data_IF_216212876336
#
_entry.id   IF_216212876336
#
_cell.length_a   1.000
_cell.length_b   1.000
_cell.length_c   1.000
_cell.angle_alpha   90.00
_cell.angle_beta   90.00
_cell.angle_gamma   90.00
#
_symmetry.space_group_name_H-M   'P 1'
#
loop_
_entity.id
_entity.type
_entity.pdbx_description
1 polymer ?
#
# COMPACT_ATOMS: atom_id res chain seq x y z
N UNK A 1 80.09 23.11 19.45
CA UNK A 1 80.41 21.93 20.16
C UNK A 1 79.43 21.28 20.44
N UNK A 2 78.65 20.13 19.19
CA UNK A 2 78.87 18.91 19.74
C UNK A 2 77.44 19.08 20.92
N UNK A 3 76.76 18.13 21.31
CA UNK A 3 76.37 16.75 20.12
C UNK A 3 75.11 15.91 20.46
N UNK A 4 74.28 15.29 19.92
CA UNK A 4 73.80 13.99 20.17
C UNK A 4 72.45 14.55 21.14
N UNK A 5 71.35 13.80 21.03
CA UNK A 5 70.90 12.92 19.60
C UNK A 5 69.95 11.75 20.96
N UNK A 6 68.38 11.99 21.10
CA UNK A 6 67.91 10.34 21.41
C UNK A 6 66.48 10.27 20.72
N UNK A 7 66.30 9.88 19.68
CA UNK A 7 64.81 9.51 19.29
C UNK A 7 64.14 8.08 19.77
N UNK A 8 63.00 8.25 20.27
CA UNK A 8 62.61 7.27 20.79
C UNK A 8 61.07 6.65 20.13
N UNK A 9 61.57 5.59 18.94
CA UNK A 9 60.89 5.18 17.86
C UNK A 9 60.26 4.17 19.24
N UNK A 10 58.71 3.57 18.79
CA UNK A 10 57.95 2.56 18.80
C UNK A 10 56.79 2.56 19.32
N UNK A 11 55.71 1.60 18.97
CA UNK A 11 55.74 0.60 17.84
C UNK A 11 54.05 0.47 17.14
N UNK A 12 53.59 0.27 16.23
CA UNK A 12 52.46 -0.33 15.88
C UNK A 12 51.90 -1.61 16.11
N UNK A 13 51.05 -2.14 16.79
CA UNK A 13 50.98 -3.51 17.04
C UNK A 13 49.50 -3.37 15.83
N UNK A 14 50.40 -4.23 14.77
CA UNK A 14 49.20 -5.06 13.71
C UNK A 14 48.88 -6.49 14.10
N UNK A 15 47.62 -6.61 14.64
CA UNK A 15 47.34 -7.98 15.01
C UNK A 15 46.43 -8.10 13.91
N UNK A 16 46.73 -9.26 12.95
CA UNK A 16 46.78 -9.72 11.86
C UNK A 16 45.85 -11.26 12.66
N UNK A 17 44.20 -11.00 11.86
CA UNK A 17 44.05 -12.41 12.28
C UNK A 17 43.19 -13.28 11.04
N UNK A 18 44.40 -14.54 11.09
CA UNK A 18 43.67 -14.99 9.77
C UNK A 18 42.42 -15.75 9.80
N UNK A 19 41.94 -15.67 9.17
CA UNK A 19 40.58 -16.69 8.55
C UNK A 19 40.70 -17.88 8.44
N UNK A 20 39.99 -19.15 9.21
CA UNK A 20 39.85 -20.62 8.33
C UNK A 20 38.49 -20.30 7.53
N UNK A 21 38.98 -21.09 6.59
CA UNK A 21 38.12 -21.03 5.26
C UNK A 21 37.34 -22.61 5.87
N UNK A 22 35.73 -22.47 5.74
CA UNK A 22 34.70 -23.52 5.44
C UNK A 22 33.53 -23.12 4.97
N UNK A 23 33.42 -24.46 3.78
CA UNK A 23 32.60 -24.41 3.01
C UNK A 23 30.54 -24.13 3.23
N UNK A 24 29.64 -23.98 2.46
CA UNK A 24 28.58 -23.80 2.73
C UNK A 24 27.38 -24.67 2.99
N UNK A 25 27.20 -24.35 4.06
CA UNK A 25 26.19 -25.10 5.13
C UNK A 25 24.53 -24.44 4.83
N UNK A 26 24.21 -25.05 4.27
CA UNK A 26 22.71 -24.92 4.09
C UNK A 26 22.36 -25.00 4.86
N UNK A 27 21.49 -23.64 5.61
CA UNK A 27 20.69 -23.03 6.97
C UNK A 27 19.53 -23.35 6.33
N UNK A 28 18.78 -24.42 6.25
CA UNK A 28 17.41 -24.73 6.21
C UNK A 28 16.51 -23.37 7.41
N UNK A 29 16.61 -21.98 6.52
CA UNK A 29 15.42 -21.50 7.83
C UNK A 29 13.79 -22.40 7.90
N UNK A 30 13.60 -22.97 8.87
CA UNK A 30 12.84 -23.94 9.23
C UNK A 30 11.45 -22.70 10.08
N UNK A 31 10.73 -21.83 9.39
CA UNK A 31 10.10 -21.03 9.82
C UNK A 31 9.12 -21.55 10.98
N UNK A 32 9.22 -21.59 11.88
CA UNK A 32 7.85 -21.89 12.63
C UNK A 32 6.64 -20.78 12.91
N UNK A 33 5.53 -20.93 12.13
CA UNK A 33 3.89 -20.50 11.73
C UNK A 33 3.83 -20.99 12.93
N UNK A 34 3.95 -19.64 14.50
CA UNK A 34 2.76 -20.40 15.21
C UNK A 34 1.39 -19.87 15.15
N UNK A 35 0.53 -20.70 14.47
CA UNK A 35 -0.77 -20.81 14.44
C UNK A 35 -1.65 -20.69 15.67
N UNK A 36 -2.28 -19.40 15.89
CA UNK A 36 -2.89 -19.44 17.59
C UNK A 36 -3.85 -19.62 17.15
N UNK A 37 -4.78 -20.50 16.70
CA UNK A 37 -5.75 -21.04 16.97
C UNK A 37 -6.64 -20.95 18.55
N UNK A 38 -7.10 -20.07 19.27
CA UNK A 38 -7.39 -20.23 20.40
C UNK A 38 -9.22 -20.14 19.82
N UNK A 39 -9.75 -21.54 19.82
CA UNK A 39 -11.30 -22.13 19.94
C UNK A 39 -12.07 -20.71 20.68
N UNK A 40 -13.10 -20.15 19.98
CA UNK A 40 -14.24 -19.78 19.96
C UNK A 40 -15.08 -20.36 21.08
N UNK A 41 -15.14 -20.56 22.25
CA UNK A 41 -16.00 -21.46 22.83
C UNK A 41 -17.14 -20.41 22.98
N UNK A 42 -17.67 -20.61 22.38
CA UNK A 42 -19.62 -20.02 22.64
C UNK A 42 -20.40 -20.44 23.70
N UNK A 43 -20.05 -19.79 24.67
CA UNK A 43 -20.98 -20.04 26.12
C UNK A 43 -22.21 -19.78 25.76
N UNK A 44 -23.27 -19.79 25.15
CA UNK A 44 -24.69 -19.57 24.82
C UNK A 44 -25.13 -19.66 26.74
N UNK A 45 -25.65 -18.60 26.99
CA UNK A 45 -26.53 -18.20 28.15
C UNK A 45 -27.98 -17.67 27.83
N UNK A 46 -28.73 -18.27 27.96
CA UNK A 46 -29.87 -17.65 27.58
C UNK A 46 -30.51 -17.74 29.23
N UNK A 47 -31.09 -16.47 29.70
CA UNK A 47 -31.55 -16.53 30.76
C UNK A 47 -32.85 -15.55 30.65
N UNK A 48 -34.09 -15.98 31.12
CA UNK A 48 -35.53 -15.95 31.48
C UNK A 48 -34.80 -14.62 32.86
N UNK A 49 -36.23 -12.97 32.71
CA UNK A 49 -36.33 -12.65 33.62
C UNK A 49 -37.17 -13.21 34.76
N UNK A 50 -36.40 -12.99 35.81
CA UNK A 50 -37.63 -13.27 36.74
C UNK A 50 -36.60 -12.60 38.41
N UNK A 51 -37.94 -11.60 38.95
CA UNK A 51 -37.56 -10.69 39.97
C UNK A 51 -37.45 -11.40 41.22
N UNK A 52 -36.77 -11.43 42.31
CA UNK A 52 -37.27 -11.45 43.81
C UNK A 52 -35.88 -11.41 44.39
N UNK A 53 -36.05 -9.75 45.64
CA UNK A 53 -35.46 -9.36 46.51
C UNK A 53 -34.99 -10.05 47.87
N UNK A 54 -34.28 -9.58 48.27
CA UNK A 54 -33.42 -9.47 49.93
C UNK A 54 -32.84 -11.17 49.97
N UNK A 55 -31.64 -10.94 50.67
CA UNK A 55 -30.85 -10.28 51.82
C UNK A 55 -30.03 -10.47 51.82
N UNK A 56 -29.11 -9.31 52.12
CA UNK A 56 -27.55 -9.09 52.99
C UNK A 56 -27.06 -10.33 54.02
N UNK A 57 -26.15 -11.03 53.59
CA UNK A 57 -25.34 -11.37 54.44
C UNK A 57 -24.03 -11.63 54.41
N UNK A 58 -22.58 -11.09 54.88
CA UNK A 58 -21.22 -11.05 54.95
C UNK A 58 -20.72 -12.03 55.09
N UNK A 59 -19.86 -12.84 53.72
CA UNK A 59 -18.95 -13.68 53.61
C UNK A 59 -17.78 -13.13 53.06
N UNK A 60 -16.75 -13.08 53.79
CA UNK A 60 -15.36 -12.69 53.99
C UNK A 60 -14.82 -13.18 52.52
N UNK A 61 -14.63 -11.79 51.95
CA UNK A 61 -13.68 -12.19 50.44
C UNK A 61 -12.40 -13.01 50.61
N UNK A 62 -12.62 -14.42 50.20
CA UNK A 62 -11.34 -15.05 49.32
C UNK A 62 -11.09 -14.63 48.30
N UNK A 63 -10.42 -13.59 47.87
CA UNK A 63 -9.73 -13.56 47.03
C UNK A 63 -9.01 -14.63 46.34
N UNK A 64 -9.68 -14.70 44.76
CA UNK A 64 -9.67 -15.98 43.82
C UNK A 64 -8.14 -15.73 43.73
N UNK A 65 -7.42 -16.77 43.89
CA UNK A 65 -5.33 -16.86 43.56
C UNK A 65 -5.19 -16.72 42.42
N UNK A 66 -5.08 -15.06 42.47
CA UNK A 66 -4.90 -14.67 41.22
C UNK A 66 -3.86 -15.35 40.27
N UNK A 67 -4.21 -16.06 38.98
CA UNK A 67 -3.21 -16.80 37.98
C UNK A 67 -2.44 -15.69 37.54
N UNK A 68 -1.24 -15.68 38.26
CA UNK A 68 -0.45 -14.65 38.21
C UNK A 68 0.21 -14.51 36.39
N UNK A 69 -0.15 -13.44 35.47
CA UNK A 69 -0.14 -13.12 34.20
C UNK A 69 1.28 -13.84 33.75
N UNK A 70 1.61 -14.34 33.11
CA UNK A 70 2.83 -14.62 32.40
C UNK A 70 4.19 -13.29 32.03
N UNK A 71 5.27 -13.55 32.41
CA UNK A 71 5.64 -12.20 32.76
C UNK A 71 5.66 -11.56 31.82
N UNK A 72 5.92 -11.64 30.43
CA UNK A 72 5.36 -11.21 28.91
C UNK A 72 4.05 -10.54 29.49
N UNK A 73 3.17 -10.87 29.58
CA UNK A 73 2.05 -10.35 29.72
C UNK A 73 1.97 -9.08 30.84
N UNK A 74 2.57 -9.29 31.85
CA UNK A 74 2.69 -8.55 33.20
C UNK A 74 3.71 -7.52 31.96
N UNK A 75 4.53 -7.40 31.44
CA UNK A 75 5.23 -6.09 30.71
C UNK A 75 4.54 -5.75 29.94
N UNK A 76 3.93 -6.47 29.05
CA UNK A 76 2.78 -5.68 28.20
C UNK A 76 1.74 -4.73 28.68
N UNK A 77 1.39 -5.55 30.24
CA UNK A 77 0.39 -4.72 30.99
C UNK A 77 0.80 -3.21 31.47
N UNK A 78 2.04 -3.25 31.80
CA UNK A 78 2.87 -1.95 32.40
C UNK A 78 3.22 -1.41 31.23
N UNK A 79 3.52 -1.62 29.58
CA UNK A 79 3.56 -0.68 28.64
C UNK A 79 2.25 0.03 28.62
N UNK A 80 1.11 -0.74 28.41
CA UNK A 80 0.11 -0.13 28.12
C UNK A 80 -0.42 0.98 29.67
N UNK A 81 0.01 1.08 30.60
CA UNK A 81 -0.68 1.86 31.65
C UNK A 81 0.76 2.75 31.40
N UNK A 82 1.66 3.04 31.10
CA UNK A 82 2.26 3.89 30.70
C UNK A 82 2.40 4.40 29.35
N UNK A 83 3.58 4.16 28.58
CA UNK A 83 3.57 5.01 27.33
C UNK A 83 2.48 4.39 26.34
N UNK A 84 1.73 3.36 26.60
CA UNK A 84 0.49 2.83 25.45
C UNK A 84 -0.33 3.00 26.08
N UNK A 85 -0.67 4.42 27.12
CA UNK A 85 -2.05 4.89 27.41
C UNK A 85 -2.56 5.69 26.43
N UNK A 86 -1.34 6.86 26.05
CA UNK A 86 -1.63 7.53 24.71
C UNK A 86 -2.26 6.45 23.47
N UNK A 87 -2.31 5.52 23.28
CA UNK A 87 -3.13 4.94 22.19
C UNK A 87 -4.35 4.25 22.63
N UNK A 88 -4.77 3.69 23.60
CA UNK A 88 -5.97 3.22 24.01
C UNK A 88 -6.93 3.54 23.43
N UNK A 89 -7.22 5.07 23.51
CA UNK A 89 -8.43 6.55 22.79
C UNK A 89 -7.46 6.66 21.26
N UNK A 90 -8.72 7.03 20.24
CA UNK A 90 -8.29 7.90 19.32
C UNK A 90 -7.31 9.22 19.98
N UNK A 91 -6.59 9.60 19.06
CA UNK A 91 -6.13 11.17 19.36
C UNK A 91 -6.87 12.12 18.39
N UNK A 92 -7.81 13.08 18.40
CA UNK A 92 -8.77 13.48 17.25
C UNK A 92 -7.70 14.67 16.81
N UNK A 93 -6.36 15.29 17.38
CA UNK A 93 -5.85 15.96 16.99
C UNK A 93 -4.89 15.55 15.31
N UNK A 94 -4.88 14.74 15.02
CA UNK A 94 -4.18 14.28 14.13
C UNK A 94 -3.78 12.63 14.22
N UNK A 95 -2.54 12.43 13.46
CA UNK A 95 -2.02 11.01 13.18
C UNK A 95 -1.46 10.66 14.67
N UNK A 96 -1.82 10.24 15.32
CA UNK A 96 -0.96 9.32 16.49
C UNK A 96 -0.40 8.04 16.45
N UNK A 97 0.69 8.35 16.15
CA UNK A 97 1.94 7.21 15.62
C UNK A 97 2.59 6.92 16.99
N UNK A 98 3.68 5.71 16.91
CA UNK A 98 4.43 5.46 17.83
C UNK A 98 5.62 6.12 18.41
N UNK A 99 6.46 6.64 17.51
CA UNK A 99 7.55 7.94 17.17
C UNK A 99 6.71 9.08 15.58
N UNK A 100 7.90 9.15 15.17
CA UNK A 100 7.71 10.84 14.16
C UNK A 100 7.23 10.14 13.16
N UNK A 101 7.34 8.70 12.82
CA UNK A 101 6.22 8.09 12.09
C UNK A 101 6.02 6.89 12.53
N UNK A 102 5.20 6.16 11.43
CA UNK A 102 4.14 5.09 11.85
C UNK A 102 4.79 3.62 12.28
N UNK A 103 5.99 3.67 11.54
CA UNK A 103 7.12 2.28 11.30
C UNK A 103 8.35 2.90 12.21
N UNK A 104 8.69 3.18 13.73
CA UNK A 104 9.78 3.59 13.87
C UNK A 104 11.34 2.76 13.30
N UNK A 105 11.01 1.78 12.71
CA UNK A 105 12.20 0.83 12.07
C UNK A 105 12.14 1.15 10.21
N UNK A 106 11.07 2.19 9.88
CA UNK A 106 11.19 2.75 8.62
C UNK A 106 10.86 4.17 8.81
N UNK A 107 11.78 5.05 8.47
CA UNK A 107 11.64 6.18 8.50
C UNK A 107 11.14 6.78 7.19
N UNK A 108 11.34 6.23 6.27
CA UNK A 108 11.08 6.52 4.98
C UNK A 108 9.24 6.84 4.25
N UNK A 109 8.53 5.61 5.35
CA UNK A 109 7.22 5.96 5.32
C UNK A 109 6.72 6.94 5.89
N UNK A 110 6.39 8.12 5.11
CA UNK A 110 5.44 8.98 5.60
C UNK A 110 4.36 8.92 5.31
N UNK A 111 2.95 8.47 5.69
CA UNK A 111 1.78 8.49 5.29
C UNK A 111 1.53 10.18 5.01
N UNK A 112 0.89 10.54 4.17
CA UNK A 112 0.26 12.23 3.27
C UNK A 112 -1.04 11.70 3.40
N UNK A 113 -1.60 12.77 4.42
CA UNK A 113 -3.00 12.76 4.66
C UNK A 113 -3.97 12.64 3.52
N UNK A 114 -5.08 11.92 3.53
CA UNK A 114 -5.68 12.04 2.55
C UNK A 114 -6.58 13.42 2.18
N UNK A 115 -6.81 13.24 1.19
CA UNK A 115 -8.12 14.44 0.83
C UNK A 115 -9.69 14.55 1.77
N UNK A 116 -9.85 15.31 1.91
CA UNK A 116 -11.44 15.49 3.17
C UNK A 116 -12.34 15.01 1.88
N UNK A 117 -13.59 14.40 2.64
CA UNK A 117 -14.76 13.87 1.65
C UNK A 117 -15.49 15.12 1.00
N UNK A 118 -15.71 16.48 1.83
CA UNK A 118 -16.14 17.69 1.10
C UNK A 118 -15.18 18.19 -0.01
N UNK A 119 -13.51 18.06 -0.20
CA UNK A 119 -12.94 18.42 -1.22
C UNK A 119 -13.38 17.83 -2.45
N UNK A 120 -13.32 16.34 -2.36
CA UNK A 120 -14.03 15.33 -3.22
C UNK A 120 -15.02 15.84 -3.54
N UNK A 121 -16.38 16.25 -2.62
CA UNK A 121 -17.19 16.56 -3.36
C UNK A 121 -17.90 17.70 -3.93
N UNK A 122 -16.61 18.55 -4.04
CA UNK A 122 -16.39 19.78 -4.53
C UNK A 122 -15.89 19.21 -5.75
N UNK A 123 -14.75 18.71 -6.19
CA UNK A 123 -14.13 17.71 -7.25
C UNK A 123 -15.58 17.52 -8.42
N UNK A 124 -16.20 16.64 -7.42
CA UNK A 124 -17.28 16.22 -8.33
C UNK A 124 -18.60 16.64 -9.26
N UNK A 125 -18.89 17.93 -7.56
CA UNK A 125 -19.60 18.72 -8.45
C UNK A 125 -19.65 19.46 -9.39
N UNK A 126 -18.12 20.35 -9.50
CA UNK A 126 -17.42 20.65 -10.33
C UNK A 126 -17.35 20.46 -11.63
N UNK A 127 -17.16 19.06 -11.86
CA UNK A 127 -17.13 18.07 -13.38
C UNK A 127 -18.72 18.09 -13.89
N UNK A 128 -19.17 17.61 -12.43
CA UNK A 128 -20.77 17.52 -13.01
C UNK A 128 -21.62 18.80 -13.91
N UNK A 129 -21.26 19.90 -13.11
CA UNK A 129 -21.64 20.64 -13.42
C UNK A 129 -21.56 21.29 -15.07
N UNK A 130 -19.88 21.17 -15.66
CA UNK A 130 -19.40 21.49 -16.46
C UNK A 130 -18.19 20.71 -17.19
N UNK A 131 -18.66 19.26 -17.46
CA UNK A 131 -17.65 18.50 -17.89
C UNK A 131 -16.65 18.88 -18.68
N UNK A 132 -17.24 19.51 -19.59
CA UNK A 132 -16.21 20.30 -21.19
C UNK A 132 -15.12 21.03 -20.47
N UNK A 133 -15.46 22.16 -19.71
CA UNK A 133 -14.38 22.89 -18.95
C UNK A 133 -13.80 22.51 -17.54
N UNK A 134 -14.36 21.24 -16.82
CA UNK A 134 -14.13 21.18 -15.69
C UNK A 134 -12.90 19.42 -16.00
N UNK A 135 -12.02 19.73 -16.58
CA UNK A 135 -11.73 18.24 -17.34
C UNK A 135 -11.11 17.78 -15.69
N UNK A 136 -10.23 16.47 -15.38
CA UNK A 136 -10.16 15.86 -14.60
C UNK A 136 -8.43 16.65 -14.72
N UNK A 137 -8.14 16.94 -15.90
CA UNK A 137 -6.69 17.95 -16.11
C UNK A 137 -6.68 19.52 -15.40
N UNK A 138 -7.79 19.98 -15.99
CA UNK A 138 -8.07 21.44 -15.01
C UNK A 138 -8.46 21.07 -13.55
N UNK A 139 -9.19 20.07 -13.17
CA UNK A 139 -9.30 19.83 -11.48
C UNK A 139 -8.14 19.23 -10.87
N UNK A 140 -7.22 18.69 -11.46
CA UNK A 140 -5.82 18.17 -11.46
C UNK A 140 -5.01 19.73 -10.75
N UNK A 141 -4.58 20.30 -11.59
CA UNK A 141 -4.15 21.35 -11.56
C UNK A 141 -5.03 22.68 -10.91
N UNK A 142 -6.03 22.61 -10.45
CA UNK A 142 -6.31 23.51 -9.63
C UNK A 142 -6.95 22.96 -7.91
N UNK A 143 -6.44 21.81 -7.51
CA UNK A 143 -6.25 20.88 -6.58
C UNK A 143 -4.96 20.79 -6.23
N UNK A 144 -4.14 20.82 -7.30
CA UNK A 144 -2.67 20.59 -7.17
C UNK A 144 -2.40 18.25 -6.92
N UNK A 145 -3.82 17.71 -7.87
CA UNK A 145 -3.35 16.66 -7.52
C UNK A 145 -3.39 16.08 -8.39
N UNK A 146 -2.66 14.90 -8.54
CA UNK A 146 -2.67 14.27 -9.82
C UNK A 146 -3.38 13.82 -10.71
N UNK A 147 -3.33 13.68 -12.46
CA UNK A 147 -4.68 13.10 -12.73
C UNK A 147 -5.39 11.98 -12.47
N UNK A 148 -4.73 11.04 -12.14
CA UNK A 148 -5.74 9.47 -12.01
C UNK A 148 -5.84 9.79 -10.79
N UNK A 149 -5.43 10.47 -9.96
CA UNK A 149 -6.21 10.74 -8.31
C UNK A 149 -7.28 11.58 -8.26
N UNK A 150 -7.72 12.13 -9.49
CA UNK A 150 -8.88 13.05 -10.11
C UNK A 150 -9.92 12.15 -10.66
N UNK A 151 -9.54 11.25 -11.43
CA UNK A 151 -10.74 10.48 -12.15
C UNK A 151 -10.52 9.25 -11.30
N UNK A 152 -10.23 8.77 -10.38
CA UNK A 152 -10.83 7.66 -9.28
C UNK A 152 -11.56 8.38 -8.45
N UNK A 153 -11.19 9.94 -7.47
CA UNK A 153 -12.16 10.47 -6.72
C UNK A 153 -13.93 10.60 -8.15
N UNK A 154 -13.27 10.50 -8.92
CA UNK A 154 -15.08 11.23 -10.41
C UNK A 154 -15.84 9.89 -10.35
N UNK A 155 -15.12 8.84 -10.54
CA UNK A 155 -15.23 7.27 -10.34
C UNK A 155 -16.19 7.04 -9.42
N UNK A 156 -15.56 6.71 -7.72
CA UNK A 156 -16.06 6.61 -6.48
C UNK A 156 -17.20 7.37 -6.30
N UNK A 157 -17.02 8.78 -6.19
CA UNK A 157 -17.86 9.77 -5.84
C UNK A 157 -19.29 9.07 -6.66
N UNK A 158 -19.22 8.92 -8.25
CA UNK A 158 -19.94 8.91 -8.86
C UNK A 158 -21.19 7.45 -8.64
N UNK A 159 -20.21 6.50 -8.24
CA UNK A 159 -20.36 4.57 -7.32
C UNK A 159 -21.52 5.65 -6.29
N UNK A 160 -21.01 6.26 -5.50
CA UNK A 160 -21.46 6.09 -4.22
C UNK A 160 -22.86 6.99 -4.46
N UNK A 161 -23.30 7.79 -5.24
CA UNK A 161 -24.39 8.06 -5.93
C UNK A 161 -25.38 7.45 -6.30
N UNK A 162 -24.89 6.57 -7.03
CA UNK A 162 -25.92 4.92 -7.55
C UNK A 162 -26.01 4.28 -6.30
N UNK A 163 -25.04 3.89 -5.65
CA UNK A 163 -25.26 3.25 -4.17
C UNK A 163 -26.47 3.89 -3.56
N UNK A 164 -26.35 5.24 -3.03
CA UNK A 164 -27.32 6.38 -2.52
C UNK A 164 -28.90 6.05 -3.32
N UNK A 165 -28.92 6.05 -4.30
CA UNK A 165 -29.95 6.14 -5.20
C UNK A 165 -31.02 4.13 -5.29
N UNK A 166 -29.85 3.18 -5.33
CA UNK A 166 -30.12 2.58 -4.58
C UNK A 166 -30.28 1.86 -3.38
N UNK A 167 -30.13 2.85 -2.62
CA UNK A 167 -31.25 3.04 -1.12
C UNK A 167 -30.30 2.48 0.17
N UNK A 168 -28.96 2.45 -0.56
CA UNK A 168 -27.69 2.58 0.29
C UNK A 168 -27.20 3.56 1.34
N UNK A 169 -26.95 3.50 2.62
CA UNK A 169 -27.02 4.55 3.43
C UNK A 169 -25.07 4.75 4.09
N UNK A 170 -24.25 5.37 3.20
CA UNK A 170 -22.81 5.72 3.87
C UNK A 170 -22.85 6.15 5.50
N UNK A 171 -21.77 5.67 5.58
CA UNK A 171 -21.41 6.11 6.74
C UNK A 171 -20.42 7.09 7.32
N UNK A 172 -21.37 8.17 7.55
CA UNK A 172 -20.65 9.51 7.49
C UNK A 172 -19.97 9.54 8.76
N UNK A 173 -20.21 8.92 9.84
CA UNK A 173 -19.43 9.55 10.82
C UNK A 173 -18.60 8.79 11.20
N UNK A 174 -18.16 7.44 10.70
CA UNK A 174 -17.17 6.96 10.58
C UNK A 174 -15.90 7.57 9.28
N UNK A 175 -16.49 8.19 8.16
CA UNK A 175 -15.68 8.72 7.30
C UNK A 175 -14.91 10.14 8.18
N UNK A 176 -15.57 11.16 9.07
CA UNK A 176 -15.79 11.62 9.25
C UNK A 176 -14.37 11.81 11.04
N UNK A 177 -14.70 10.89 11.15
CA UNK A 177 -13.87 10.15 12.38
C UNK A 177 -12.27 9.82 11.87
N UNK A 178 -12.42 9.21 10.52
CA UNK A 178 -11.00 8.75 9.99
C UNK A 178 -10.48 9.86 9.66
N UNK A 179 -10.92 11.09 9.16
CA UNK A 179 -10.54 12.53 8.22
C UNK A 179 -9.17 13.04 9.46
N UNK A 180 -10.69 13.04 10.43
CA UNK A 180 -9.67 13.48 11.86
C UNK A 180 -8.38 12.35 12.69
N UNK A 181 -8.60 11.38 12.52
CA UNK A 181 -7.16 10.34 13.01
C UNK A 181 -6.09 10.60 12.03
N UNK A 182 -6.70 10.87 11.11
CA UNK A 182 -5.17 10.79 9.64
C UNK A 182 -4.70 12.44 9.37
N UNK A 183 -5.61 13.69 10.43
CA UNK A 183 -5.26 14.96 10.18
C UNK A 183 -4.99 15.77 9.22
N UNK A 184 -6.56 15.37 8.14
CA UNK A 184 -7.07 15.68 7.52
C UNK A 184 -6.93 17.57 7.65
N UNK A 185 -6.37 18.12 7.12
CA UNK A 185 -6.85 19.61 7.29
C UNK A 185 -7.63 19.76 6.20
N UNK A 186 -8.91 20.84 6.80
CA UNK A 186 -10.21 21.22 6.56
C UNK A 186 -9.58 22.71 5.25
N UNK A 187 -8.46 22.65 4.91
CA UNK A 187 -8.31 24.14 4.31
C UNK A 187 -7.93 23.08 3.50
N UNK A 188 -8.51 23.92 1.85
CA UNK A 188 -8.20 23.30 0.81
C UNK A 188 -6.75 22.98 0.21
N UNK A 189 -6.95 21.65 -0.20
CA UNK A 189 -5.71 21.27 -1.07
C UNK A 189 -3.82 21.69 -0.45
N UNK A 190 -3.91 22.67 0.53
CA UNK A 190 -2.25 23.53 0.75
C UNK A 190 -1.71 22.09 1.20
N UNK A 191 -2.24 20.94 1.43
CA UNK A 191 -1.62 20.35 2.55
C UNK A 191 -1.10 18.78 1.38
N UNK A 192 -1.38 19.05 0.57
CA UNK A 192 -0.67 17.69 -0.41
C UNK A 192 -0.68 18.36 -2.21
N UNK A 193 0.55 18.35 -2.09
CA UNK A 193 1.17 18.46 -3.72
C UNK A 193 1.79 17.53 -4.15
N UNK A 194 1.35 16.75 -4.88
CA UNK A 194 1.71 15.80 -5.91
C UNK A 194 1.90 16.36 -7.49
N UNK A 195 2.41 15.34 -8.27
CA UNK A 195 2.66 15.72 -9.73
C UNK A 195 2.16 15.30 -10.48
N UNK A 196 1.17 16.08 -10.99
CA UNK A 196 -0.03 16.17 -12.37
C UNK A 196 0.00 14.87 -12.82
N UNK A 197 1.43 14.32 -13.44
CA UNK A 197 1.69 12.96 -13.89
C UNK A 197 3.05 12.15 -12.99
N UNK A 198 2.75 11.06 -12.57
CA UNK A 198 4.21 10.36 -12.09
C UNK A 198 4.89 10.25 -13.43
N UNK A 199 6.37 9.79 -13.06
CA UNK A 199 7.01 10.07 -14.09
C UNK A 199 8.53 9.15 -13.35
N UNK A 200 8.00 7.83 -13.90
CA UNK A 200 8.98 6.69 -13.61
C UNK A 200 10.78 6.92 -14.49
N UNK A 201 11.21 7.10 -14.91
CA UNK A 201 12.49 7.62 -15.59
C UNK A 201 12.96 6.37 -15.49
N UNK A 202 13.32 5.72 -16.57
CA UNK A 202 14.39 3.95 -16.69
C UNK A 202 15.61 4.36 -16.52
N UNK A 203 16.01 4.30 -15.19
CA UNK A 203 17.67 4.91 -15.02
C UNK A 203 18.35 2.88 -15.17
N UNK A 204 19.89 3.62 -16.11
CA UNK A 204 20.30 2.84 -16.24
C UNK A 204 21.42 2.63 -15.60
N UNK A 205 22.65 1.82 -15.84
CA UNK A 205 23.94 1.91 -15.62
C UNK A 205 24.74 3.74 -15.34
N UNK A 206 25.26 3.67 -14.48
CA UNK A 206 26.14 5.41 -14.62
C UNK A 206 26.64 5.34 -15.77
N UNK A 207 27.28 6.35 -16.42
CA UNK A 207 27.85 6.87 -17.79
C UNK A 207 28.79 7.83 -17.01
N UNK A 208 30.03 7.57 -17.26
CA UNK A 208 30.72 8.63 -17.66
C UNK A 208 31.91 9.12 -18.75
N UNK A 209 31.62 10.75 -18.95
CA UNK A 209 32.23 11.31 -20.53
C UNK A 209 33.06 12.22 -20.07
N UNK A 210 34.25 12.69 -21.20
CA UNK A 210 35.50 13.03 -20.52
C UNK A 210 34.61 14.50 -21.68
N UNK A 211 34.45 15.59 -20.89
CA UNK A 211 33.76 16.92 -21.74
C UNK A 211 34.79 17.66 -21.67
N UNK A 212 35.45 18.63 -22.58
CA UNK A 212 35.65 19.84 -22.39
C UNK A 212 36.15 20.69 -21.19
N UNK A 213 36.73 21.16 -20.96
CA UNK A 213 36.93 22.62 -19.82
C UNK A 213 35.80 23.53 -19.79
N UNK A 214 35.91 24.29 -21.13
CA UNK A 214 35.07 25.61 -21.47
C UNK A 214 33.63 24.61 -21.81
N UNK A 215 32.95 24.09 -22.56
CA UNK A 215 31.92 23.27 -22.51
C UNK A 215 30.82 22.93 -21.67
N UNK A 216 29.74 23.26 -21.76
CA UNK A 216 28.52 23.14 -20.91
C UNK A 216 27.63 22.34 -21.39
N UNK A 217 27.50 21.24 -20.43
CA UNK A 217 27.36 19.83 -20.43
C UNK A 217 25.88 20.14 -19.91
N UNK A 218 24.92 19.79 -20.54
CA UNK A 218 23.20 20.60 -20.29
C UNK A 218 22.63 18.59 -20.35
N UNK A 219 21.82 19.08 -19.80
CA UNK A 219 20.56 17.89 -19.41
C UNK A 219 20.21 17.05 -21.26
N UNK A 220 19.93 17.69 -22.00
CA UNK A 220 20.28 17.48 -23.56
C UNK A 220 21.00 16.74 -23.97
N UNK A 221 22.32 17.20 -23.74
CA UNK A 221 23.48 16.58 -23.92
C UNK A 221 23.38 15.00 -23.11
N UNK A 222 23.24 14.78 -21.89
CA UNK A 222 23.48 14.03 -21.16
C UNK A 222 22.15 12.98 -21.61
N UNK A 223 21.02 13.46 -22.44
CA UNK A 223 20.11 12.68 -23.04
C UNK A 223 20.87 11.79 -23.83
N UNK A 224 21.71 12.69 -25.05
CA UNK A 224 22.04 12.21 -26.26
C UNK A 224 22.89 11.29 -25.86
N UNK A 225 23.96 11.33 -25.11
CA UNK A 225 24.82 10.09 -24.43
C UNK A 225 24.60 9.57 -23.71
N UNK A 226 23.30 9.05 -23.44
CA UNK A 226 22.49 8.18 -22.60
C UNK A 226 21.66 7.06 -23.74
N UNK A 227 21.33 8.03 -25.09
CA UNK A 227 21.39 7.17 -26.19
C UNK A 227 19.66 7.51 -25.70
N UNK A 228 18.81 8.55 -25.29
CA UNK A 228 17.64 8.58 -24.46
C UNK A 228 16.89 9.89 -25.39
N UNK A 229 15.50 10.14 -25.09
CA UNK A 229 15.05 11.39 -24.99
C UNK A 229 15.17 11.91 -24.26
N UNK A 230 15.48 13.53 -24.56
CA UNK A 230 15.70 14.38 -22.98
C UNK A 230 14.12 14.47 -22.15
N UNK A 231 14.31 15.09 -20.75
CA UNK A 231 13.49 14.88 -19.71
C UNK A 231 11.73 15.80 -19.92
N UNK A 232 12.21 16.52 -20.81
CA UNK A 232 11.06 17.49 -20.70
C UNK A 232 10.04 17.14 -22.31
N UNK A 233 10.75 16.41 -23.12
CA UNK A 233 9.96 15.84 -24.30
C UNK A 233 9.35 14.69 -23.72
N UNK A 234 9.63 13.78 -22.72
CA UNK A 234 8.86 12.93 -22.00
C UNK A 234 7.78 13.30 -21.14
N UNK A 235 8.04 14.37 -20.58
CA UNK A 235 6.84 15.07 -19.68
C UNK A 235 5.94 15.79 -20.46
N UNK A 236 6.11 16.10 -22.24
CA UNK A 236 4.96 16.72 -22.77
C UNK A 236 4.43 15.67 -22.98
N UNK A 237 5.22 14.78 -23.98
CA UNK A 237 4.51 13.72 -24.39
C UNK A 237 3.81 12.58 -23.54
N UNK A 238 3.78 12.58 -22.21
CA UNK A 238 3.21 12.06 -21.24
C UNK A 238 1.66 13.01 -21.36
N UNK A 239 1.74 14.17 -21.25
CA UNK A 239 0.53 15.00 -21.02
C UNK A 239 0.13 14.96 -21.99
N UNK A 240 0.65 14.95 -23.26
CA UNK A 240 -0.40 14.54 -24.78
C UNK A 240 -1.16 13.17 -24.61
N UNK A 241 -0.46 11.83 -24.30
CA UNK A 241 -1.14 11.12 -24.16
C UNK A 241 -2.57 11.21 -23.13
N UNK A 242 -2.18 11.65 -22.24
CA UNK A 242 -2.96 11.55 -20.69
C UNK A 242 -4.34 12.74 -21.58
N UNK A 243 -3.81 14.18 -22.36
CA UNK A 243 -4.74 14.77 -23.23
C UNK A 243 -6.00 13.99 -24.04
N UNK A 244 -4.81 12.92 -24.97
CA UNK A 244 -5.49 12.26 -25.84
C UNK A 244 -6.83 10.85 -25.33
N UNK A 245 -6.37 11.02 -24.26
CA UNK A 245 -7.63 9.43 -23.34
C UNK A 245 -8.09 10.74 -22.63
N UNK A 246 -9.75 10.67 -22.93
CA UNK A 246 -10.79 11.11 -22.83
C UNK A 246 -11.32 10.11 -21.47
N UNK A 247 -11.28 11.18 -20.33
CA UNK A 247 -12.06 10.69 -19.36
C UNK A 247 -13.60 10.59 -20.20
N UNK A 248 -13.91 8.79 -19.37
CA UNK A 248 -15.34 8.80 -19.46
C UNK A 248 -15.75 8.03 -18.06
N UNK A 249 -16.87 8.36 -17.64
CA UNK A 249 -17.47 8.40 -16.46
C UNK A 249 -18.45 7.54 -16.95
N UNK A 250 -18.16 6.06 -15.98
CA UNK A 250 -18.87 5.09 -16.79
C UNK A 250 -20.11 4.79 -15.62
N UNK A 251 -21.22 4.92 -16.22
CA UNK A 251 -22.33 5.16 -15.52
C UNK A 251 -23.05 4.21 -14.58
N UNK A 252 -22.75 3.24 -14.59
CA UNK A 252 -23.38 1.95 -14.10
C UNK A 252 -21.54 1.11 -13.55
N UNK A 253 -21.77 0.71 -12.65
CA UNK A 253 -20.64 -1.10 -12.33
C UNK A 253 -20.88 -1.83 -13.00
N UNK A 254 -22.33 -1.79 -13.75
CA UNK A 254 -23.07 -3.09 -14.60
C UNK A 254 -22.56 -2.60 -15.68
N UNK A 255 -22.24 -1.89 -16.17
CA UNK A 255 -21.41 -0.98 -17.31
C UNK A 255 -19.60 -1.31 -17.46
N UNK A 256 -19.17 -1.20 -16.15
CA UNK A 256 -17.60 -1.79 -16.34
C UNK A 256 -18.29 -3.23 -16.46
N UNK A 257 -17.68 -3.67 -18.13
CA UNK A 257 -17.61 -5.18 -18.07
C UNK A 257 -16.56 -5.79 -17.57
N UNK A 258 -17.80 -6.60 -16.69
CA UNK A 258 -16.34 -7.98 -15.86
C UNK A 258 -16.07 -8.54 -17.31
N UNK A 259 -14.30 -8.24 -16.77
CA UNK A 259 -13.95 -8.82 -18.00
C UNK A 259 -14.64 -10.31 -18.53
N UNK A 260 -15.22 -10.24 -19.60
CA UNK A 260 -15.88 -11.56 -19.64
C UNK A 260 -14.95 -12.53 -20.03
N UNK A 261 -15.69 -13.72 -19.57
CA UNK A 261 -14.06 -14.83 -19.80
C UNK A 261 -13.95 -15.12 -21.08
N UNK A 262 -12.85 -14.99 -21.85
CA UNK A 262 -12.75 -15.09 -23.04
C UNK A 262 -12.87 -16.24 -23.63
N UNK A 263 -13.68 -15.93 -25.16
CA UNK A 263 -14.56 -17.12 -25.35
C UNK A 263 -13.56 -18.56 -25.43
N UNK A 264 -14.19 -19.87 -24.91
CA UNK A 264 -13.46 -20.72 -24.79
C UNK A 264 -13.93 -21.28 -25.47
N UNK A 265 -13.26 -22.62 -26.69
CA UNK A 265 -14.07 -23.85 -27.30
C UNK A 265 -13.32 -25.14 -26.59
N UNK A 266 -14.61 -25.82 -26.02
CA UNK A 266 -13.88 -26.78 -26.04
C UNK A 266 -13.14 -28.07 -26.99
N UNK A 267 -11.80 -28.29 -26.67
CA UNK A 267 -11.61 -29.23 -27.58
C UNK A 267 -11.22 -30.27 -26.97
N UNK A 268 -11.09 -30.59 -26.36
CA UNK A 268 -10.81 -32.46 -25.22
C UNK A 268 -11.20 -32.36 -24.22
N UNK A 269 -11.71 -33.57 -24.05
CA UNK A 269 -12.42 -33.92 -22.22
C UNK A 269 -11.71 -35.35 -22.15
N UNK A 270 -10.50 -35.62 -21.02
CA UNK A 270 -10.15 -36.59 -20.70
C UNK A 270 -9.78 -36.36 -18.96
N UNK A 271 -10.45 -37.68 -18.44
CA UNK A 271 -10.53 -37.68 -17.26
C UNK A 271 -9.34 -38.12 -16.08
N UNK A 272 -8.61 -39.31 -17.29
CA UNK A 272 -7.37 -39.54 -16.81
C UNK A 272 -6.07 -38.15 -16.17
N UNK A 273 -6.83 -36.96 -16.70
CA UNK A 273 -5.66 -36.05 -16.81
C UNK A 273 -6.09 -35.14 -15.80
N UNK A 274 -7.48 -35.07 -15.23
CA UNK A 274 -7.71 -34.59 -14.05
C UNK A 274 -6.92 -34.00 -12.69
N UNK A 275 -7.04 -32.34 -12.14
CA UNK A 275 -6.17 -32.31 -11.37
C UNK A 275 -6.99 -31.37 -10.06
N UNK A 276 -7.14 -32.07 -9.13
CA UNK A 276 -8.02 -31.38 -8.47
C UNK A 276 -7.09 -30.18 -7.54
N UNK A 277 -6.06 -29.76 -7.57
CA UNK A 277 -5.15 -28.76 -6.91
C UNK A 277 -5.00 -27.71 -8.37
N UNK A 278 -4.84 -27.81 -9.49
CA UNK A 278 -4.45 -27.00 -9.96
C UNK A 278 -4.85 -26.72 -11.43
N UNK A 279 -4.94 -25.21 -12.39
CA UNK A 279 -5.70 -25.09 -13.28
C UNK A 279 -4.23 -25.01 -13.84
N UNK A 280 -3.78 -25.48 -15.38
CA UNK A 280 -2.87 -25.02 -16.22
C UNK A 280 -3.32 -24.55 -17.27
N UNK A 281 -2.37 -23.66 -17.81
CA UNK A 281 -2.21 -22.87 -18.95
C UNK A 281 -0.99 -23.14 -19.43
N UNK A 282 -1.16 -23.46 -21.10
CA UNK A 282 0.08 -23.61 -21.85
C UNK A 282 0.02 -22.81 -23.07
N UNK A 283 0.90 -22.53 -23.20
CA UNK A 283 1.06 -20.94 -24.38
C UNK A 283 1.81 -22.05 -25.71
N UNK A 284 1.39 -22.49 -26.60
CA UNK A 284 2.05 -22.95 -27.90
C UNK A 284 2.44 -21.86 -28.55
N UNK A 285 3.89 -21.45 -28.76
CA UNK A 285 4.69 -20.73 -29.28
C UNK A 285 4.12 -20.90 -30.91
N UNK A 286 4.05 -21.99 -31.11
CA UNK A 286 4.00 -22.05 -32.48
C UNK A 286 2.78 -21.87 -33.64
N UNK A 287 1.62 -22.02 -32.78
CA UNK A 287 0.16 -21.79 -33.25
C UNK A 287 -0.17 -20.53 -32.29
N UNK A 288 0.24 -20.02 -32.07
CA UNK A 288 -0.48 -18.52 -31.15
C UNK A 288 -1.77 -19.05 -30.26
N UNK A 289 -1.78 -20.31 -29.75
CA UNK A 289 -2.71 -20.29 -29.32
C UNK A 289 -2.82 -21.00 -27.47
N UNK A 290 -3.65 -20.04 -27.04
CA UNK A 290 -3.45 -20.30 -25.39
C UNK A 290 -4.20 -21.02 -25.31
N UNK A 291 -4.12 -22.40 -24.31
CA UNK A 291 -4.33 -23.75 -24.03
C UNK A 291 -4.79 -23.91 -22.68
N UNK A 292 -5.88 -23.88 -22.49
CA UNK A 292 -6.80 -23.89 -20.58
C UNK A 292 -6.86 -25.15 -20.20
N UNK A 293 -6.04 -25.95 -19.63
CA UNK A 293 -7.04 -27.52 -19.22
C UNK A 293 -7.20 -26.81 -17.50
N UNK A 294 -8.71 -27.20 -17.64
CA UNK A 294 -9.33 -26.64 -16.33
C UNK A 294 -9.08 -28.11 -15.54
N UNK A 295 -9.72 -28.16 -14.05
CA UNK A 295 -9.66 -28.98 -12.86
C UNK A 295 -9.84 -30.53 -13.36
N UNK A 296 -11.30 -30.59 -14.12
CA UNK A 296 -12.09 -31.47 -14.87
C UNK A 296 -11.68 -32.30 -15.48
N UNK A 297 -10.26 -32.05 -16.19
CA UNK A 297 -9.55 -32.44 -17.79
C UNK A 297 -9.87 -32.31 -18.85
N UNK A 298 -10.80 -31.12 -18.87
CA UNK A 298 -11.46 -30.14 -20.00
C UNK A 298 -10.39 -29.36 -20.86
N UNK A 299 -9.74 -29.28 -21.91
CA UNK A 299 -9.03 -28.87 -22.41
C UNK A 299 -9.80 -27.59 -23.59
N UNK A 300 -9.71 -26.33 -23.16
CA UNK A 300 -10.15 -25.06 -23.77
C UNK A 300 -9.05 -24.76 -24.80
N UNK A 301 -9.55 -23.83 -25.82
CA UNK A 301 -9.27 -23.16 -26.81
C UNK A 301 -9.14 -21.73 -26.40
N UNK A 302 -8.19 -21.02 -25.83
CA UNK A 302 -8.80 -19.50 -25.74
C UNK A 302 -8.59 -18.68 -27.10
N UNK A 303 -9.68 -17.53 -27.51
CA UNK A 303 -9.35 -17.29 -28.93
C UNK A 303 -8.96 -15.99 -28.08
N UNK A 304 -8.06 -15.79 -28.86
CA UNK A 304 -7.75 -14.20 -28.59
C UNK A 304 -7.75 -13.38 -29.47
N UNK A 305 -8.58 -12.61 -28.93
CA UNK A 305 -9.29 -11.27 -29.47
C UNK A 305 -8.57 -10.60 -29.81
#
# INVERSE_FOLDING_TARGET
MASLGLATRALWSLRAVKAPLTGPAFVSSQRFIHTSLSAFEESKSEDTTAAAAATAEDDTAEAPASKKLPYRRRKFHQWLQSEGARFEKPSFSGPNFISETPFPMNPLFKPTPPMSNVAKEEIYKLHRSDSTKWTPRQLGMKYNISIKRVEAILRLKHLEKEMIAEGFVPQENFTKGMEQLMGVKAERSAAITEPLTDILPQVGSPKFEAVDEEETFTAEDAARVLKRRPLAEIKARLLEEEQKRPFKLVDSIKGVAQHEPVPTTPISRNSAETSARFKFTFVDTSKKATLIREKDGTLHQVHQS
#
